data_IF_424350393597
#
_entry.id   IF_424350393597
#
_cell.length_a   1.000
_cell.length_b   1.000
_cell.length_c   1.000
_cell.angle_alpha   90.00
_cell.angle_beta   90.00
_cell.angle_gamma   90.00
#
_symmetry.space_group_name_H-M   'P 1'
#
loop_
_entity.id
_entity.type
_entity.pdbx_description
1 polymer ?
#
# COMPACT_ATOMS: atom_id res chain seq x y z
N UNK A 1 4.39 8.70 5.28
CA UNK A 1 4.50 10.14 5.85
C UNK A 1 3.28 10.55 6.82
N UNK A 2 2.28 10.10 6.74
CA UNK A 2 1.60 10.27 8.03
C UNK A 2 2.11 10.19 9.85
N UNK A 3 3.16 9.66 9.27
CA UNK A 3 3.61 9.61 10.78
C UNK A 3 5.13 10.36 11.51
N UNK A 4 5.23 11.48 10.28
CA UNK A 4 5.92 12.88 10.78
C UNK A 4 5.50 13.28 12.03
N UNK A 5 6.34 14.29 12.38
CA UNK A 5 5.88 15.26 13.15
C UNK A 5 4.82 16.45 12.90
N UNK A 6 3.83 16.89 13.18
CA UNK A 6 2.62 17.89 12.84
C UNK A 6 1.37 17.16 11.98
N UNK A 7 1.44 16.09 12.07
CA UNK A 7 0.17 15.34 11.53
C UNK A 7 -0.35 14.66 13.18
N UNK A 8 -1.52 16.22 13.60
CA UNK A 8 -1.56 15.50 15.14
C UNK A 8 -3.50 15.17 15.23
N UNK A 9 -3.99 14.91 13.62
CA UNK A 9 -5.22 15.09 13.77
C UNK A 9 -5.51 13.37 12.66
N UNK A 10 -6.29 12.36 12.97
CA UNK A 10 -6.43 11.09 12.58
C UNK A 10 -6.82 11.43 10.64
N UNK A 11 -6.00 10.61 10.12
CA UNK A 11 -5.84 10.82 8.40
C UNK A 11 -6.88 10.22 7.91
N UNK A 12 -6.78 10.30 6.38
CA UNK A 12 -7.66 9.40 5.81
C UNK A 12 -7.50 7.74 5.20
N UNK A 13 -6.50 7.50 6.16
CA UNK A 13 -5.47 6.02 5.54
C UNK A 13 -6.27 4.73 6.03
N UNK A 14 -6.95 4.53 5.21
CA UNK A 14 -8.58 3.08 5.61
C UNK A 14 -7.05 1.76 5.65
N UNK A 15 -7.09 0.78 6.01
CA UNK A 15 -6.90 -0.38 5.63
C UNK A 15 -7.05 -0.68 4.02
N UNK A 16 -6.38 -1.55 3.72
CA UNK A 16 -6.79 -1.90 2.19
C UNK A 16 -7.74 -2.59 1.97
N UNK A 17 -8.23 -3.45 2.58
CA UNK A 17 -9.94 -3.54 2.35
C UNK A 17 -11.45 -3.25 2.70
N UNK A 18 -11.13 -1.96 3.00
CA UNK A 18 -12.24 -1.30 3.04
C UNK A 18 -12.38 -0.40 1.65
N UNK A 19 -11.17 -0.68 0.75
CA UNK A 19 -11.47 -0.10 -1.02
C UNK A 19 -11.09 -1.39 -1.80
N UNK A 20 -9.96 -2.16 -1.72
CA UNK A 20 -10.02 -3.62 -2.61
C UNK A 20 -10.44 -4.85 -1.98
N UNK A 21 -11.19 -5.54 -2.97
CA UNK A 21 -11.49 -7.25 -2.27
C UNK A 21 -9.86 -7.73 -2.49
N UNK A 22 -9.15 -7.28 -3.44
CA UNK A 22 -7.57 -7.72 -3.55
C UNK A 22 -6.60 -6.86 -3.73
N UNK A 23 -5.46 -6.34 -3.25
CA UNK A 23 -4.67 -5.36 -3.21
C UNK A 23 -3.48 -5.84 -4.00
N UNK A 24 -2.52 -5.23 -4.04
CA UNK A 24 -1.73 -5.92 -5.24
C UNK A 24 -0.16 -5.89 -4.45
N UNK A 25 0.12 -5.59 -3.37
CA UNK A 25 0.64 -5.72 -2.39
C UNK A 25 0.45 -7.02 -1.64
N UNK A 26 2.00 -7.62 -1.09
CA UNK A 26 2.32 -8.92 -0.71
C UNK A 26 1.77 -8.55 0.78
N UNK A 27 1.81 -7.59 1.29
CA UNK A 27 1.33 -7.07 2.88
C UNK A 27 0.00 -5.61 2.75
N UNK A 28 -0.89 -6.51 2.53
CA UNK A 28 -2.07 -5.27 2.51
C UNK A 28 -2.14 -4.53 3.59
N UNK A 29 -2.77 -3.20 3.90
CA UNK A 29 -2.23 -2.41 4.87
C UNK A 29 -3.40 -2.48 5.81
N UNK A 30 -3.37 -3.55 6.85
CA UNK A 30 -4.41 -3.79 7.70
C UNK A 30 -4.68 -2.93 8.85
N UNK A 31 -5.84 -2.69 9.41
CA UNK A 31 -6.14 -1.89 11.08
C UNK A 31 -5.95 -2.48 12.01
N UNK A 32 -5.08 -2.59 13.00
CA UNK A 32 -4.71 -2.61 14.18
C UNK A 32 -5.49 -1.33 15.67
N UNK A 33 -6.43 -2.02 15.92
CA UNK A 33 -7.04 -1.01 16.79
C UNK A 33 -6.95 0.77 16.90
N UNK A 34 -7.36 0.60 15.48
CA UNK A 34 -7.67 2.03 15.29
C UNK A 34 -6.10 2.81 14.33
N UNK A 35 -5.24 1.76 14.38
CA UNK A 35 -4.58 2.42 13.56
C UNK A 35 -3.41 1.61 12.30
N UNK A 36 -2.77 2.08 11.60
CA UNK A 36 -1.84 1.38 10.34
C UNK A 36 -0.60 1.03 10.51
N UNK A 37 0.04 0.60 10.44
CA UNK A 37 1.35 -0.03 10.86
C UNK A 37 2.28 1.09 9.92
N UNK A 38 3.23 1.73 10.39
CA UNK A 38 4.27 2.52 9.40
C UNK A 38 5.34 1.28 8.82
N UNK A 39 5.25 1.03 7.84
CA UNK A 39 6.75 0.69 7.07
C UNK A 39 7.99 0.31 7.30
N UNK A 40 8.93 -0.87 7.93
CA UNK A 40 10.13 -0.28 8.24
C UNK A 40 11.02 -0.74 7.54
N UNK A 41 11.26 -1.55 6.40
CA UNK A 41 11.32 -1.98 5.22
C UNK A 41 12.43 -0.96 4.39
N UNK A 42 13.41 -0.76 3.72
CA UNK A 42 13.80 -0.19 2.84
C UNK A 42 12.81 0.16 1.85
N UNK A 43 12.95 1.22 1.23
CA UNK A 43 12.10 1.87 -0.04
C UNK A 43 10.96 2.06 0.89
N UNK A 44 10.07 1.19 0.15
CA UNK A 44 8.29 1.16 0.53
C UNK A 44 7.94 0.39 1.55
N UNK A 45 9.06 -0.28 1.95
CA UNK A 45 8.79 -1.15 3.12
C UNK A 45 7.99 -2.58 3.15
N UNK A 46 7.45 -2.46 1.67
CA UNK A 46 6.34 -4.00 0.85
C UNK A 46 6.87 -3.92 0.19
N UNK A 47 6.46 -5.22 -0.52
CA UNK A 47 6.71 -5.85 -1.93
C UNK A 47 5.36 -5.76 -2.68
N UNK A 48 5.72 -5.96 -3.81
CA UNK A 48 4.56 -6.27 -5.16
C UNK A 48 4.11 -7.46 -4.64
N UNK A 49 2.73 -8.14 -4.79
CA UNK A 49 2.60 -9.07 -5.77
C UNK A 49 2.31 -9.18 -7.25
N UNK A 50 3.68 -9.83 -7.81
CA UNK A 50 3.29 -9.50 -9.32
C UNK A 50 2.10 -10.39 -9.67
N UNK A 51 1.54 -11.58 -9.27
CA UNK A 51 0.36 -12.29 -9.83
C UNK A 51 -0.90 -11.34 -9.57
N UNK A 52 -0.84 -10.50 -8.85
CA UNK A 52 -2.18 -9.53 -8.34
C UNK A 52 -1.86 -8.38 -9.10
N UNK A 53 -0.81 -7.87 -9.48
CA UNK A 53 -0.32 -6.73 -10.70
C UNK A 53 -0.70 -7.31 -12.02
N UNK A 54 0.18 -8.19 -12.60
CA UNK A 54 -0.17 -9.06 -13.66
C UNK A 54 -1.94 -9.42 -13.83
N UNK A 55 -2.45 -9.38 -12.92
CA UNK A 55 -4.14 -10.26 -13.19
C UNK A 55 -5.06 -8.39 -13.55
N UNK A 56 -4.33 -7.12 -12.64
CA UNK A 56 -5.37 -5.95 -12.70
C UNK A 56 -4.76 -5.37 -13.53
N UNK A 57 -3.25 -5.81 -14.49
CA UNK A 57 -3.01 -4.77 -16.08
C UNK A 57 -3.83 -5.06 -16.62
N UNK A 58 -3.95 -3.72 -17.30
CA UNK A 58 -4.98 -3.40 -18.56
C UNK A 58 -4.33 -3.24 -19.81
N UNK A 59 -3.04 -2.62 -19.53
CA UNK A 59 -2.32 -2.29 -20.84
C UNK A 59 -0.68 -1.92 -19.86
N UNK A 60 0.40 -2.23 -20.75
CA UNK A 60 1.50 -1.91 -20.55
C UNK A 60 2.70 -2.02 -21.42
N UNK A 61 2.64 -0.13 -21.56
CA UNK A 61 4.60 -0.13 -22.50
C UNK A 61 5.75 -0.36 -21.66
N UNK A 62 6.77 -0.86 -22.77
CA UNK A 62 8.62 -0.37 -22.24
C UNK A 62 8.88 0.46 -22.39
N UNK A 63 9.35 1.67 -22.06
CA UNK A 63 10.16 2.38 -23.16
C UNK A 63 11.80 1.92 -22.53
N UNK A 64 12.59 1.97 -23.80
CA UNK A 64 13.84 1.17 -23.67
C UNK A 64 15.19 2.09 -24.08
N UNK A 65 16.10 2.34 -23.86
CA UNK A 65 17.03 3.52 -24.63
C UNK A 65 17.40 2.50 -25.59
#
# INVERSE_FOLDING_TARGET
LAALPGFTLPGDISASSRFYDRDIVTEPAVLEDGHVRVPTGPGLGIEIDPVALEDMTVAREVLRR
#
